data_IF_723806933136
#
_entry.id   IF_723806933136
#
_cell.length_a   1.000
_cell.length_b   1.000
_cell.length_c   1.000
_cell.angle_alpha   90.00
_cell.angle_beta   90.00
_cell.angle_gamma   90.00
#
_symmetry.space_group_name_H-M   'P 1'
#
loop_
_entity.id
_entity.type
_entity.pdbx_description
1 polymer ?
#
# COMPACT_ATOMS: atom_id res chain seq x y z
N UNK A 1 -20.88 31.79 29.48
CA UNK A 1 -20.11 31.03 30.01
C UNK A 1 -20.23 30.01 28.17
N UNK A 2 -21.11 30.00 27.78
CA UNK A 2 -20.72 29.26 26.16
C UNK A 2 -19.70 29.27 25.28
N UNK A 3 -19.31 30.66 24.95
CA UNK A 3 -18.29 31.25 24.03
C UNK A 3 -17.12 30.49 24.34
N UNK A 4 -16.77 30.54 26.06
CA UNK A 4 -15.27 29.86 26.75
C UNK A 4 -15.22 28.65 26.26
N UNK A 5 -15.98 28.17 26.73
CA UNK A 5 -16.57 25.90 26.36
C UNK A 5 -15.92 26.12 24.74
N UNK A 6 -16.67 26.90 23.76
CA UNK A 6 -16.25 26.59 22.31
C UNK A 6 -15.04 27.05 21.85
N UNK A 7 -14.50 28.26 22.58
CA UNK A 7 -13.19 28.73 22.26
C UNK A 7 -11.90 27.32 22.53
N UNK A 8 -12.57 26.76 23.61
CA UNK A 8 -11.45 25.36 24.24
C UNK A 8 -11.66 24.51 23.47
N UNK A 9 -13.09 23.74 23.36
CA UNK A 9 -13.70 22.45 22.25
C UNK A 9 -13.02 22.43 20.61
N UNK A 10 -13.45 23.48 20.09
CA UNK A 10 -13.11 24.09 18.73
C UNK A 10 -11.62 23.13 18.32
N UNK A 11 -10.49 23.81 19.22
CA UNK A 11 -9.25 23.86 18.66
C UNK A 11 -8.98 22.01 19.08
N UNK A 12 -9.46 22.02 19.81
CA UNK A 12 -9.60 20.23 20.35
C UNK A 12 -9.78 19.51 19.29
N UNK A 13 -11.24 19.51 18.42
CA UNK A 13 -11.82 18.81 17.51
C UNK A 13 -11.24 19.00 16.62
N UNK A 14 -10.57 20.53 16.26
CA UNK A 14 -9.65 20.10 14.93
C UNK A 14 -8.42 19.65 14.75
N UNK A 15 -7.99 19.72 15.95
CA UNK A 15 -6.61 18.89 15.93
C UNK A 15 -6.86 17.12 15.86
N UNK A 16 -7.91 16.50 16.73
CA UNK A 16 -8.11 15.35 16.77
C UNK A 16 -8.42 15.14 15.13
N UNK A 17 -9.52 15.45 14.21
CA UNK A 17 -9.61 15.50 12.84
C UNK A 17 -8.43 15.43 12.02
N UNK A 18 -7.45 16.46 12.09
CA UNK A 18 -6.41 16.22 11.41
C UNK A 18 -5.37 15.04 11.77
N UNK A 19 -5.22 14.96 12.87
CA UNK A 19 -5.01 13.41 13.20
C UNK A 19 -5.31 12.06 12.88
N UNK A 20 -6.71 12.10 12.55
CA UNK A 20 -6.92 11.05 12.34
C UNK A 20 -7.12 11.20 10.65
N UNK A 21 -7.35 12.00 9.98
CA UNK A 21 -7.27 12.09 8.48
C UNK A 21 -5.69 11.13 8.08
N UNK A 22 -4.53 12.01 8.72
CA UNK A 22 -3.28 11.78 8.08
C UNK A 22 -3.45 10.46 8.60
N UNK A 23 -3.67 9.54 9.41
CA UNK A 23 -3.19 8.21 10.00
C UNK A 23 -3.48 7.20 8.48
N UNK A 24 -4.51 7.60 7.92
CA UNK A 24 -5.67 7.18 6.82
C UNK A 24 -4.83 7.94 5.65
N UNK A 25 -3.86 8.54 5.46
CA UNK A 25 -3.78 8.46 4.12
C UNK A 25 -2.19 8.57 3.53
N UNK A 26 -1.80 7.19 3.76
CA UNK A 26 -0.25 7.32 3.57
C UNK A 26 0.32 7.65 1.93
N UNK A 27 1.55 8.19 2.04
CA UNK A 27 2.03 9.32 1.30
C UNK A 27 2.43 8.64 0.08
N UNK A 28 2.09 6.86 -0.42
CA UNK A 28 2.18 6.27 -1.73
C UNK A 28 0.52 6.24 -1.91
N UNK A 29 0.82 6.79 -3.43
CA UNK A 29 -0.55 7.08 -4.40
C UNK A 29 -0.38 5.33 -4.34
N UNK A 30 -1.44 4.56 -4.04
CA UNK A 30 -1.87 3.45 -4.56
C UNK A 30 -2.85 3.81 -5.64
N UNK A 31 -2.76 3.28 -7.00
CA UNK A 31 -3.09 4.35 -7.90
C UNK A 31 -4.95 4.22 -8.02
N UNK A 32 -5.30 5.87 -8.61
CA UNK A 32 -6.74 6.01 -7.89
C UNK A 32 -7.64 5.48 -7.45
N UNK A 33 -7.79 3.98 -7.98
CA UNK A 33 -8.71 3.12 -7.29
C UNK A 33 -8.34 2.38 -6.56
N UNK A 34 -9.28 2.00 -5.57
CA UNK A 34 -8.48 1.50 -4.20
C UNK A 34 -8.96 0.44 -4.79
N UNK A 35 -8.81 -0.51 -5.72
CA UNK A 35 -9.39 -1.94 -6.35
C UNK A 35 -8.06 -2.57 -5.76
N UNK A 36 -8.43 -3.80 -4.78
CA UNK A 36 -7.17 -4.70 -4.55
C UNK A 36 -7.01 -5.58 -6.12
N UNK A 37 -5.48 -5.84 -6.07
CA UNK A 37 -4.89 -6.60 -6.98
C UNK A 37 -5.88 -8.23 -7.67
N UNK A 38 -6.46 -8.52 -5.97
CA UNK A 38 -6.89 -9.85 -6.34
C UNK A 38 -8.20 -10.10 -5.36
N UNK A 39 -8.89 -10.88 -5.44
CA UNK A 39 -9.89 -11.16 -4.33
C UNK A 39 -9.39 -12.65 -3.64
N UNK A 40 -10.33 -12.44 -2.45
CA UNK A 40 -9.88 -14.20 -1.47
C UNK A 40 -9.73 -15.04 -2.42
N UNK A 41 -8.90 -16.44 -2.39
CA UNK A 41 -8.98 -17.35 -2.73
C UNK A 41 -8.95 -17.54 -4.03
N UNK A 42 -8.31 -16.76 -4.75
CA UNK A 42 -7.94 -16.69 -5.72
C UNK A 42 -6.15 -16.07 -6.29
N UNK A 43 -5.10 -17.17 -6.83
CA UNK A 43 -4.05 -16.42 -7.75
C UNK A 43 -4.26 -15.12 -8.19
N UNK A 44 -3.02 -14.65 -8.55
CA UNK A 44 -2.99 -13.28 -9.43
C UNK A 44 -1.89 -12.96 -9.25
N UNK A 45 -1.76 -12.26 -10.55
CA UNK A 45 -0.17 -11.95 -11.42
C UNK A 45 -0.33 -10.41 -11.21
N UNK A 46 1.06 -9.55 -10.53
CA UNK A 46 0.62 -8.06 -10.59
C UNK A 46 2.02 -7.38 -11.44
N UNK A 47 1.91 -6.75 -12.68
CA UNK A 47 2.82 -6.05 -13.20
C UNK A 47 2.62 -4.73 -13.15
N UNK A 48 4.02 -3.90 -12.73
CA UNK A 48 4.11 -2.77 -12.69
C UNK A 48 4.04 -1.99 -14.55
N UNK A 49 3.22 -0.69 -14.54
CA UNK A 49 3.44 -0.54 -16.06
C UNK A 49 4.93 -0.43 -16.21
N UNK A 50 5.17 -0.23 -17.99
CA UNK A 50 6.34 -0.66 -18.68
C UNK A 50 7.33 1.25 -18.06
N UNK A 51 8.60 0.39 -17.34
CA UNK A 51 9.64 1.56 -17.17
C UNK A 51 9.17 1.88 -15.22
N UNK A 52 8.56 1.21 -14.71
CA UNK A 52 8.64 1.60 -13.29
C UNK A 52 8.62 0.22 -12.30
N UNK A 53 8.54 0.12 -11.26
CA UNK A 53 9.13 -1.07 -10.37
C UNK A 53 7.71 -0.44 -9.20
N UNK A 54 7.53 -1.77 -8.64
CA UNK A 54 6.76 -1.34 -6.90
C UNK A 54 8.24 -0.75 -5.94
N UNK A 55 7.20 0.28 -5.34
CA UNK A 55 7.62 1.11 -3.98
C UNK A 55 6.94 1.02 -2.75
N UNK A 56 6.05 0.20 -2.94
CA UNK A 56 4.51 0.01 -1.47
C UNK A 56 3.79 -1.36 -2.24
N UNK A 57 4.04 -2.25 -0.55
CA UNK A 57 2.63 -3.12 -0.69
C UNK A 57 2.03 -3.04 0.21
N UNK A 58 0.22 -2.84 -0.02
CA UNK A 58 -0.40 -3.02 1.20
C UNK A 58 -1.22 -4.54 1.44
N UNK A 59 -1.70 -5.21 2.21
CA UNK A 59 -2.28 -6.28 2.44
C UNK A 59 -3.70 -6.02 3.28
N UNK A 60 -4.45 -6.97 3.25
CA UNK A 60 -5.51 -6.91 4.36
C UNK A 60 -6.14 -8.38 4.45
N UNK A 61 -5.84 -8.89 5.71
CA UNK A 61 -5.98 -10.51 6.15
C UNK A 61 -7.29 -10.41 6.34
N UNK A 62 -8.07 -11.66 6.25
CA UNK A 62 -9.02 -12.37 6.23
C UNK A 62 -8.99 -13.52 6.87
N UNK A 63 -9.48 -14.07 8.39
CA UNK A 63 -9.51 -15.34 8.81
C UNK A 63 -10.44 -16.06 8.36
N UNK A 64 -11.94 -15.21 7.83
CA UNK A 64 -13.26 -16.29 7.44
C UNK A 64 -12.83 -16.37 5.97
N UNK A 65 -12.29 -15.86 5.62
CA UNK A 65 -11.61 -16.17 3.47
C UNK A 65 -10.62 -17.26 4.20
N UNK A 66 -10.75 -18.21 4.85
CA UNK A 66 -9.36 -19.17 4.43
C UNK A 66 -7.76 -18.87 5.05
N UNK A 67 -8.34 -17.82 6.24
CA UNK A 67 -6.64 -16.96 6.40
C UNK A 67 -6.18 -16.39 5.07
N UNK A 68 -6.55 -15.79 4.40
CA UNK A 68 -6.13 -15.18 3.06
C UNK A 68 -5.79 -13.75 3.04
N UNK A 69 -5.54 -13.05 2.22
CA UNK A 69 -5.02 -11.78 1.87
C UNK A 69 -5.58 -11.11 0.76
N UNK A 70 -6.07 -9.71 0.66
CA UNK A 70 -5.94 -9.16 0.22
C UNK A 70 -4.54 -8.20 -0.56
N UNK A 71 -3.95 -7.89 -1.51
CA UNK A 71 -3.12 -7.30 -1.97
C UNK A 71 -3.54 -6.31 -3.06
N UNK A 72 -2.35 -4.94 -2.54
CA UNK A 72 -2.42 -4.04 -3.78
C UNK A 72 -1.40 -3.39 -3.36
N UNK A 73 -0.70 -2.52 -4.73
CA UNK A 73 0.50 -2.36 -4.73
C UNK A 73 1.01 -0.87 -5.66
N UNK A 74 1.65 -0.23 -4.91
CA UNK A 74 2.30 1.02 -5.37
C UNK A 74 3.75 1.27 -6.51
N UNK A 75 3.34 1.72 -8.36
CA UNK A 75 4.01 1.48 -8.57
C UNK A 75 4.84 3.02 -8.61
N UNK A 76 6.12 3.46 -9.43
CA UNK A 76 6.47 4.35 -9.72
C UNK A 76 7.56 4.24 -10.53
N UNK A 77 8.17 5.14 -11.21
CA UNK A 77 8.87 5.16 -12.39
C UNK A 77 10.22 4.81 -11.76
N UNK A 78 10.86 3.34 -12.35
CA UNK A 78 12.25 3.26 -12.41
C UNK A 78 13.40 4.77 -12.54
N UNK A 79 14.60 4.44 -11.37
CA UNK A 79 15.45 5.20 -11.62
C UNK A 79 15.78 5.21 -13.16
N UNK A 80 16.65 6.32 -14.67
CA UNK A 80 17.41 5.92 -15.47
C UNK A 80 18.22 5.06 -15.98
N UNK A 81 19.06 5.04 -14.27
CA UNK A 81 20.27 4.54 -14.40
C UNK A 81 20.10 2.64 -13.97
N UNK A 82 18.99 2.62 -13.35
CA UNK A 82 19.10 0.86 -13.47
C UNK A 82 18.77 0.45 -14.68
N UNK A 83 18.86 0.80 -15.80
CA UNK A 83 18.35 0.33 -17.13
C UNK A 83 17.04 0.14 -17.42
N UNK A 84 16.73 -1.04 -18.34
CA UNK A 84 15.49 -1.56 -18.83
C UNK A 84 15.47 -3.30 -18.38
N UNK A 85 14.67 -3.75 -17.83
CA UNK A 85 15.35 -4.91 -17.44
C UNK A 85 14.97 -6.07 -18.86
N UNK A 86 15.57 -7.22 -19.40
CA UNK A 86 15.94 -7.61 -20.44
C UNK A 86 15.27 -9.27 -20.51
N UNK A 87 15.41 -9.49 -19.42
CA UNK A 87 14.89 -10.45 -18.93
C UNK A 87 14.70 -10.82 -17.14
N UNK A 88 13.40 -11.28 -17.10
CA UNK A 88 12.33 -11.72 -15.61
C UNK A 88 12.58 -13.14 -15.84
N UNK A 89 13.34 -13.52 -14.30
CA UNK A 89 13.29 -14.78 -14.35
C UNK A 89 12.39 -15.05 -12.78
N UNK A 90 11.67 -16.34 -12.24
CA UNK A 90 11.14 -16.26 -11.11
C UNK A 90 12.00 -17.87 -10.29
N UNK A 91 12.95 -16.71 -9.43
CA UNK A 91 14.16 -18.04 -8.27
C UNK A 91 12.88 -18.18 -8.04
N UNK A 92 13.39 -20.06 -8.23
CA UNK A 92 12.16 -20.82 -7.48
C UNK A 92 12.28 -20.58 -6.01
N UNK A 93 11.27 -20.47 -5.31
CA UNK A 93 10.58 -20.01 -4.02
C UNK A 93 11.87 -20.00 -2.91
N UNK A 94 12.33 -21.52 -3.24
CA UNK A 94 13.25 -22.11 -1.61
C UNK A 94 14.52 -21.94 -1.66
N UNK A 95 15.18 -20.67 -2.68
CA UNK A 95 16.48 -20.21 -1.79
C UNK A 95 16.51 -18.94 -1.47
N UNK A 96 15.46 -18.17 -1.45
CA UNK A 96 15.15 -17.26 -0.47
C UNK A 96 15.77 -17.68 1.08
N UNK A 97 17.12 -17.62 1.37
CA UNK A 97 17.58 -18.39 2.74
C UNK A 97 18.59 -18.86 2.68
N UNK A 98 19.20 -19.48 1.75
CA UNK A 98 20.54 -20.55 1.63
C UNK A 98 21.74 -19.34 1.65
N UNK A 99 22.40 -18.89 2.26
CA UNK A 99 23.37 -18.49 2.64
C UNK A 99 24.75 -18.85 1.77
N UNK A 100 25.31 -17.83 1.19
CA UNK A 100 26.39 -17.89 0.14
C UNK A 100 27.72 -18.95 0.36
#
# INVERSE_FOLDING_TARGET
MDLVLLCVFLPLVTMVWGQYGDYYYGPYNYGDNDEWANVYRQGFNFQCPHGQVIVAIRSVFSKKEGSDRLWNYACMPAAQSLGEPTECWWEEINRAGTEW
#
